data_IF_508790828430
#
_entry.id   IF_508790828430
#
_cell.length_a   1.000
_cell.length_b   1.000
_cell.length_c   1.000
_cell.angle_alpha   90.00
_cell.angle_beta   90.00
_cell.angle_gamma   90.00
#
_symmetry.space_group_name_H-M   'P 1'
#
loop_
_entity.id
_entity.type
_entity.pdbx_description
1 polymer ?
#
# COMPACT_ATOMS: atom_id res chain seq x y z
N UNK A 1 21.81 10.65 -3.59
CA UNK A 1 21.07 9.55 -3.35
C UNK A 1 20.49 8.79 -4.15
N UNK A 2 20.13 7.22 -4.66
CA UNK A 2 19.55 6.97 -5.82
C UNK A 2 18.21 5.95 -4.85
N UNK A 3 16.81 6.45 -5.08
CA UNK A 3 15.94 5.46 -5.09
C UNK A 3 15.90 3.84 -5.21
N UNK A 4 14.99 3.36 -4.27
CA UNK A 4 15.21 1.92 -4.77
C UNK A 4 15.02 1.82 -6.22
N UNK A 5 15.46 0.63 -6.31
CA UNK A 5 15.31 -0.21 -8.07
C UNK A 5 14.22 -0.88 -8.23
N UNK A 6 13.42 -1.14 -9.19
CA UNK A 6 12.35 -1.74 -9.40
C UNK A 6 12.41 -3.10 -9.05
N UNK A 7 12.00 -4.03 -8.86
CA UNK A 7 11.49 -4.91 -8.83
C UNK A 7 11.77 -5.64 -10.07
N UNK A 8 12.69 -6.79 -10.58
CA UNK A 8 12.76 -7.28 -11.58
C UNK A 8 11.97 -8.82 -11.65
N UNK A 9 11.57 -9.48 -10.50
CA UNK A 9 10.44 -11.09 -10.33
C UNK A 9 9.44 -10.83 -10.07
N UNK A 10 8.59 -11.61 -10.56
CA UNK A 10 7.17 -11.85 -9.93
C UNK A 10 7.33 -11.66 -8.47
N UNK A 11 8.15 -12.77 -7.71
CA UNK A 11 8.34 -12.46 -6.11
C UNK A 11 9.59 -12.07 -6.18
N UNK A 12 9.71 -11.27 -4.84
CA UNK A 12 10.72 -10.29 -4.23
C UNK A 12 10.75 -10.59 -2.70
N UNK A 13 11.79 -10.18 -2.53
CA UNK A 13 12.44 -11.04 -0.90
C UNK A 13 12.58 -12.56 -0.50
N UNK A 14 12.32 -12.36 0.66
CA UNK A 14 11.73 -12.08 1.83
C UNK A 14 12.16 -10.60 2.55
N UNK A 15 11.71 -9.53 2.73
CA UNK A 15 12.18 -8.23 3.31
C UNK A 15 11.68 -8.20 4.71
N UNK A 16 12.55 -7.85 5.28
CA UNK A 16 12.40 -8.32 6.75
C UNK A 16 11.61 -6.78 7.14
N UNK A 17 9.96 -7.12 7.41
CA UNK A 17 9.38 -5.76 7.30
C UNK A 17 8.93 -5.65 8.69
N UNK A 18 9.21 -4.06 9.38
CA UNK A 18 8.69 -3.79 10.56
C UNK A 18 7.09 -4.06 10.97
N UNK A 19 6.05 -4.40 9.85
CA UNK A 19 5.07 -4.45 10.42
C UNK A 19 4.54 -5.61 9.83
N UNK A 20 5.08 -6.62 9.12
CA UNK A 20 4.61 -7.97 8.53
C UNK A 20 5.39 -8.83 9.27
N UNK A 21 6.52 -8.90 9.65
CA UNK A 21 7.59 -9.91 9.86
C UNK A 21 8.36 -10.00 8.51
N UNK A 22 8.85 -11.34 7.71
CA UNK A 22 9.01 -11.58 6.78
C UNK A 22 7.96 -11.78 5.47
N UNK A 23 8.47 -11.23 4.66
CA UNK A 23 7.17 -10.32 4.03
C UNK A 23 7.94 -11.24 3.04
N UNK A 24 7.52 -11.79 1.74
CA UNK A 24 7.60 -12.66 0.46
C UNK A 24 6.93 -11.38 -0.32
N UNK A 25 7.14 -10.55 -1.14
CA UNK A 25 6.34 -9.64 -1.97
C UNK A 25 5.96 -10.44 -3.26
N UNK A 26 4.76 -9.73 -3.47
CA UNK A 26 4.35 -10.42 -4.97
C UNK A 26 4.18 -9.49 -5.95
N UNK A 27 4.83 -9.23 -6.99
CA UNK A 27 4.65 -8.28 -7.89
C UNK A 27 4.31 -8.08 -9.10
N UNK A 28 2.81 -7.62 -8.81
CA UNK A 28 1.98 -7.83 -10.50
C UNK A 28 1.89 -6.74 -11.80
N UNK A 29 3.17 -5.65 -11.47
CA UNK A 29 3.39 -4.61 -12.07
C UNK A 29 4.24 -4.93 -13.00
N UNK A 30 4.38 -3.92 -14.10
CA UNK A 30 5.68 -4.29 -15.21
C UNK A 30 7.27 -4.11 -13.93
N UNK A 31 8.36 -5.02 -14.96
CA UNK A 31 9.31 -5.25 -14.69
C UNK A 31 10.34 -4.04 -14.86
N UNK A 32 10.41 -3.63 -15.82
CA UNK A 32 11.18 -2.15 -16.54
C UNK A 32 10.79 -0.66 -16.20
N UNK A 33 9.32 -0.56 -15.79
CA UNK A 33 9.12 0.27 -15.54
C UNK A 33 7.84 0.37 -14.18
N UNK A 34 7.80 1.93 -13.76
CA UNK A 34 6.66 2.19 -12.79
C UNK A 34 5.58 2.32 -13.31
N UNK A 35 4.38 1.75 -13.16
CA UNK A 35 3.08 1.55 -13.88
C UNK A 35 2.10 1.79 -12.29
N UNK A 36 1.45 2.63 -11.87
CA UNK A 36 0.74 2.83 -11.19
C UNK A 36 -0.23 4.07 -11.13
N UNK A 37 -1.89 4.14 -10.35
CA UNK A 37 -2.45 5.06 -10.51
C UNK A 37 -2.08 6.50 -9.19
N UNK A 38 -0.91 6.34 -8.95
CA UNK A 38 -0.11 7.24 -8.10
C UNK A 38 1.36 7.83 -8.67
N UNK A 39 1.63 9.36 -8.23
CA UNK A 39 2.89 9.48 -8.61
C UNK A 39 3.30 10.46 -7.19
N UNK A 40 3.70 9.88 -5.86
CA UNK A 40 3.53 10.56 -4.62
C UNK A 40 5.04 10.44 -4.80
N UNK A 41 5.04 11.64 -4.21
CA UNK A 41 6.43 12.89 -4.22
C UNK A 41 7.30 12.02 -3.07
N UNK A 42 7.08 10.67 -1.87
CA UNK A 42 7.76 9.93 -0.95
C UNK A 42 7.86 8.74 -1.14
N UNK A 43 7.42 8.37 -2.60
CA UNK A 43 7.99 7.05 -3.60
C UNK A 43 9.48 6.21 -3.22
N UNK A 44 9.58 5.66 -2.85
CA UNK A 44 10.87 4.73 -2.83
C UNK A 44 11.42 4.08 -3.81
N UNK A 45 10.24 4.09 -4.93
CA UNK A 45 10.49 3.10 -5.92
C UNK A 45 10.98 4.65 -7.11
N UNK A 46 11.00 5.85 -6.55
CA UNK A 46 10.90 6.71 -7.61
C UNK A 46 9.40 7.23 -8.02
N UNK A 47 9.87 8.49 -8.85
CA UNK A 47 8.56 8.57 -10.02
C UNK A 47 8.12 7.87 -10.14
N UNK A 48 6.89 7.95 -10.86
CA UNK A 48 5.97 7.19 -11.99
C UNK A 48 5.96 7.24 -13.10
N UNK A 49 6.48 6.48 -13.95
CA UNK A 49 6.71 6.36 -15.50
C UNK A 49 5.09 6.40 -15.91
N UNK A 50 3.89 5.63 -15.52
CA UNK A 50 2.84 5.54 -16.63
C UNK A 50 1.90 5.97 -15.40
N UNK A 51 1.06 7.24 -14.97
CA UNK A 51 0.52 7.22 -13.99
C UNK A 51 -0.80 7.39 -14.58
N UNK A 52 -1.43 6.67 -14.17
CA UNK A 52 -3.02 5.57 -14.97
C UNK A 52 -3.84 4.89 -14.26
N UNK A 53 -5.01 5.01 -13.98
CA UNK A 53 -6.06 4.17 -13.92
C UNK A 53 -6.46 3.07 -15.36
N UNK A 54 -6.26 3.29 -16.32
CA UNK A 54 -6.27 2.27 -17.61
C UNK A 54 -5.15 1.55 -17.68
N UNK A 55 -5.02 0.47 -17.79
CA UNK A 55 -4.10 -0.53 -17.50
C UNK A 55 -4.30 -1.14 -19.53
N UNK A 56 -4.70 -0.92 -20.21
CA UNK A 56 -5.30 -1.27 -21.53
C UNK A 56 -4.21 -1.44 -22.14
N UNK A 57 -3.46 -0.80 -22.56
CA UNK A 57 -2.19 -0.82 -23.38
C UNK A 57 -0.94 -0.96 -22.49
N UNK A 58 -1.14 -1.97 -21.38
CA UNK A 58 -0.04 -2.44 -20.25
C UNK A 58 -0.10 -3.91 -20.57
N UNK A 59 -1.37 -4.35 -20.64
CA UNK A 59 -1.46 -5.72 -20.30
C UNK A 59 -0.68 -6.63 -20.45
N UNK A 60 0.06 -6.28 -21.57
CA UNK A 60 1.13 -7.73 -22.30
C UNK A 60 2.40 -7.44 -21.30
N UNK A 61 3.08 -6.43 -20.74
CA UNK A 61 3.63 -6.14 -19.83
C UNK A 61 3.26 -6.76 -18.71
N UNK A 62 2.76 -6.91 -18.21
CA UNK A 62 2.09 -7.59 -16.99
C UNK A 62 2.68 -8.61 -16.15
N UNK A 63 2.91 -9.38 -15.34
CA UNK A 63 3.02 -10.58 -15.12
C UNK A 63 1.59 -11.24 -15.69
N UNK A 64 2.08 -12.75 -16.26
CA UNK A 64 0.73 -13.27 -16.66
C UNK A 64 0.08 -14.24 -15.26
N UNK A 65 -1.21 -14.10 -15.19
CA UNK A 65 -1.87 -15.35 -14.41
C UNK A 65 -1.05 -16.45 -13.63
N UNK A 66 -1.07 -17.00 -14.71
CA UNK A 66 -0.23 -18.75 -14.70
C UNK A 66 1.07 -18.57 -14.06
N UNK A 67 1.98 -17.78 -14.57
CA UNK A 67 3.28 -17.06 -14.47
C UNK A 67 3.34 -16.68 -12.38
N UNK A 68 2.32 -15.88 -12.14
CA UNK A 68 2.12 -15.29 -10.83
C UNK A 68 1.45 -16.96 -9.62
N UNK A 69 0.99 -17.50 -10.63
CA UNK A 69 0.42 -18.34 -9.84
C UNK A 69 1.64 -19.86 -9.51
N UNK A 70 2.10 -19.74 -10.68
CA UNK A 70 3.48 -20.70 -10.88
C UNK A 70 4.32 -19.91 -9.62
N UNK A 71 4.46 -19.45 -9.76
CA UNK A 71 5.71 -18.78 -8.64
C UNK A 71 5.41 -19.20 -7.53
N UNK A 72 3.98 -18.03 -6.99
CA UNK A 72 3.43 -18.17 -5.51
C UNK A 72 3.99 -20.03 -5.33
N UNK A 73 3.54 -20.83 -5.93
CA UNK A 73 3.22 -22.64 -5.49
C UNK A 73 4.45 -22.85 -5.53
N UNK A 74 5.26 -22.67 -6.22
CA UNK A 74 6.91 -23.21 -6.36
C UNK A 74 7.73 -22.22 -4.74
N UNK A 75 7.39 -20.84 -4.50
CA UNK A 75 7.76 -20.57 -3.20
C UNK A 75 7.05 -21.20 -2.06
N UNK A 76 5.82 -21.94 -1.97
CA UNK A 76 5.16 -22.61 -0.97
C UNK A 76 5.62 -23.74 -0.70
N UNK A 77 5.84 -24.60 -1.74
CA UNK A 77 6.85 -25.60 -1.38
C UNK A 77 8.18 -25.94 -1.28
N UNK A 78 9.03 -24.73 -1.54
CA UNK A 78 10.35 -24.34 -1.00
C UNK A 78 10.71 -24.55 0.47
N UNK A 79 12.09 -24.37 0.63
CA UNK A 79 12.18 -24.42 2.40
C UNK A 79 12.47 -23.33 2.73
N UNK A 80 11.83 -21.71 1.47
CA UNK A 80 12.32 -19.99 2.32
C UNK A 80 11.17 -20.02 3.39
N UNK A 81 11.35 -19.37 4.18
CA UNK A 81 10.98 -18.73 5.58
C UNK A 81 10.31 -17.43 5.51
N UNK A 82 8.89 -17.22 4.99
CA UNK A 82 8.36 -16.15 5.31
C UNK A 82 6.87 -15.77 6.25
N UNK A 83 6.34 -14.71 6.26
CA UNK A 83 5.72 -14.73 7.49
C UNK A 83 4.26 -14.36 6.55
N UNK A 84 4.33 -13.97 5.52
CA UNK A 84 3.20 -12.89 4.49
C UNK A 84 3.76 -13.20 2.93
N UNK A 85 2.70 -13.22 2.75
CA UNK A 85 2.75 -13.21 0.77
C UNK A 85 1.77 -11.87 0.89
N UNK A 86 2.21 -10.95 0.44
CA UNK A 86 2.22 -9.42 0.49
C UNK A 86 1.82 -8.82 -0.79
N UNK A 87 1.01 -8.76 -1.68
CA UNK A 87 0.64 -8.38 -3.02
C UNK A 87 0.69 -6.74 -2.41
N UNK A 88 2.12 -6.35 -3.95
CA UNK A 88 2.77 -5.02 -3.83
C UNK A 88 3.81 -5.06 -4.52
N UNK A 89 5.07 -3.59 -4.61
CA UNK A 89 5.80 -3.87 -5.77
C UNK A 89 5.97 -2.80 -6.06
N UNK A 90 6.01 -2.83 -7.92
CA UNK A 90 6.41 -1.40 -8.85
C UNK A 90 5.25 -0.33 -9.07
N UNK A 91 4.09 -0.87 -8.58
CA UNK A 91 2.91 0.35 -8.17
C UNK A 91 1.74 -0.48 -7.38
N UNK A 92 0.63 -0.15 -8.29
CA UNK A 92 -0.52 -0.54 -7.69
C UNK A 92 -1.15 -1.78 -7.73
N UNK A 93 -1.04 -2.59 -6.76
CA UNK A 93 -1.36 -4.38 -7.33
C UNK A 93 -3.01 -4.90 -8.11
N UNK A 94 -3.77 -4.16 -7.02
CA UNK A 94 -5.23 -3.84 -7.57
C UNK A 94 -5.73 -3.52 -8.79
N UNK A 95 -4.91 -2.71 -9.65
CA UNK A 95 -4.93 -2.42 -10.77
C UNK A 95 -5.20 -3.83 -11.90
N UNK A 96 -4.45 -4.51 -11.55
CA UNK A 96 -4.10 -6.10 -12.47
C UNK A 96 -5.17 -6.25 -12.55
N UNK A 97 -5.94 -6.92 -13.90
CA UNK A 97 -7.09 -7.15 -14.42
C UNK A 97 -7.83 -8.78 -13.81
N UNK A 98 -6.57 -9.62 -13.19
CA UNK A 98 -6.93 -10.63 -12.55
C UNK A 98 -6.53 -10.59 -11.47
N UNK A 99 -6.51 -9.15 -10.80
CA UNK A 99 -6.38 -9.31 -9.11
C UNK A 99 -7.24 -10.36 -8.19
N UNK A 100 -8.44 -9.39 -8.40
CA UNK A 100 -9.53 -10.80 -7.69
C UNK A 100 -9.33 -12.52 -7.74
N UNK A 101 -8.95 -12.73 -8.53
CA UNK A 101 -8.41 -14.67 -9.41
C UNK A 101 -7.10 -14.68 -9.29
N UNK A 102 -6.40 -13.71 -8.74
CA UNK A 102 -4.78 -14.04 -8.26
C UNK A 102 -5.05 -14.00 -6.63
N UNK A 103 -5.86 -13.09 -6.13
CA UNK A 103 -6.32 -13.22 -4.65
C UNK A 103 -6.84 -14.76 -4.14
N UNK A 104 -7.57 -15.39 -4.90
CA UNK A 104 -8.57 -16.41 -4.96
C UNK A 104 -7.29 -17.69 -5.14
N UNK A 105 -6.48 -17.96 -6.14
CA UNK A 105 -5.46 -18.80 -6.12
C UNK A 105 -4.19 -18.34 -4.96
N UNK A 106 -4.16 -17.76 -4.44
CA UNK A 106 -2.90 -17.65 -4.02
C UNK A 106 -3.43 -17.57 -2.28
N UNK A 107 -4.59 -17.58 -1.94
CA UNK A 107 -5.06 -17.91 -0.75
C UNK A 107 -4.83 -19.38 -0.74
N UNK A 108 -5.66 -19.78 -2.01
CA UNK A 108 -5.83 -21.72 -1.83
C UNK A 108 -4.46 -21.98 -1.73
N UNK A 109 -3.36 -21.59 -2.65
CA UNK A 109 -2.24 -22.15 -2.61
C UNK A 109 -1.70 -21.83 -0.69
N UNK A 110 -1.88 -20.91 -0.64
CA UNK A 110 -1.30 -20.39 0.99
C UNK A 110 -1.62 -21.84 1.52
N UNK A 111 -3.11 -22.09 1.99
CA UNK A 111 -4.02 -22.67 2.50
C UNK A 111 -3.81 -24.28 2.79
N UNK A 112 -3.36 -24.72 1.41
CA UNK A 112 -2.94 -25.77 0.71
C UNK A 112 -1.47 -26.50 1.78
N UNK A 113 -0.03 -25.02 1.57
CA UNK A 113 1.33 -25.92 1.16
C UNK A 113 1.67 -25.17 2.86
N UNK A 114 1.32 -23.87 3.22
CA UNK A 114 1.70 -23.22 3.99
C UNK A 114 0.70 -22.37 5.12
N UNK A 115 -0.93 -22.78 5.78
CA UNK A 115 -1.72 -22.59 6.60
C UNK A 115 -1.48 -21.56 7.83
N UNK A 116 -0.16 -21.66 8.03
CA UNK A 116 0.44 -20.46 8.98
C UNK A 116 0.71 -18.92 8.78
N UNK A 117 1.28 -18.93 7.20
CA UNK A 117 1.45 -18.01 6.59
C UNK A 117 0.43 -17.08 5.90
N UNK A 118 0.21 -15.45 6.18
CA UNK A 118 -1.10 -14.74 5.96
C UNK A 118 -0.69 -14.06 4.66
N UNK A 119 -1.69 -13.29 3.75
CA UNK A 119 -1.75 -12.89 2.75
C UNK A 119 -2.04 -11.69 3.31
N UNK A 120 -1.14 -10.84 2.55
CA UNK A 120 -1.53 -9.13 2.93
C UNK A 120 -1.71 -8.14 1.52
N UNK A 121 -1.94 -7.14 1.63
CA UNK A 121 -2.26 -6.51 0.27
C UNK A 121 -2.17 -5.13 0.94
N UNK A 122 -0.79 -4.31 0.20
CA UNK A 122 -0.54 -2.89 0.29
C UNK A 122 -1.06 -2.28 -0.77
N UNK A 123 -1.59 -1.68 -0.84
CA UNK A 123 -2.85 -0.88 -1.97
C UNK A 123 -2.38 0.88 -1.67
N UNK A 124 -2.79 1.51 -2.74
CA UNK A 124 -3.02 2.65 -2.76
C UNK A 124 -4.74 3.28 -2.63
N UNK A 125 -5.25 2.68 -2.46
CA UNK A 125 -7.16 1.86 -2.51
C UNK A 125 -7.35 2.94 -3.72
N UNK A 126 -6.85 3.23 -4.99
CA UNK A 126 -7.74 3.22 -6.10
C UNK A 126 -8.46 2.34 -6.42
N UNK A 127 -7.63 0.96 -6.61
CA UNK A 127 -8.25 -0.05 -7.21
C UNK A 127 -9.39 -0.40 -6.54
N UNK A 128 -10.13 -0.24 -5.69
CA UNK A 128 -11.51 -0.20 -5.18
C UNK A 128 -13.16 0.19 -5.93
N UNK A 129 -12.06 0.87 -7.04
CA UNK A 129 -13.16 1.64 -8.00
C UNK A 129 -14.01 0.03 -8.65
N UNK A 130 -13.35 -0.86 -8.55
CA UNK A 130 -13.53 -2.61 -9.51
C UNK A 130 -14.02 -2.63 -8.11
N UNK A 131 -15.50 -3.43 -8.58
CA UNK A 131 -16.06 -4.29 -7.62
C UNK A 131 -15.53 -5.72 -7.49
N UNK A 132 -15.07 -6.15 -8.06
CA UNK A 132 -14.11 -7.78 -8.38
C UNK A 132 -13.16 -7.87 -6.88
N UNK A 133 -12.13 -6.36 -7.00
CA UNK A 133 -11.25 -5.84 -6.30
C UNK A 133 -12.21 -5.87 -4.81
N UNK A 134 -13.36 -5.54 -4.65
CA UNK A 134 -13.88 -5.29 -3.22
C UNK A 134 -13.91 -6.31 -2.79
N UNK A 135 -15.03 -7.19 -3.49
CA UNK A 135 -15.98 -8.95 -3.66
C UNK A 135 -14.47 -9.67 -2.67
N UNK A 136 -13.01 -9.41 -3.38
CA UNK A 136 -11.73 -10.42 -2.86
C UNK A 136 -11.25 -9.74 -1.37
N UNK A 137 -11.26 -8.37 -0.76
CA UNK A 137 -10.70 -7.96 -0.27
C UNK A 137 -10.87 -8.60 1.18
N UNK A 138 -12.24 -9.58 1.61
CA UNK A 138 -12.44 -10.06 2.85
C UNK A 138 -11.42 -11.32 3.25
N UNK A 139 -10.88 -11.63 1.93
CA UNK A 139 -10.59 -12.96 1.55
C UNK A 139 -8.75 -12.75 2.39
N UNK A 140 -8.29 -12.26 2.48
CA UNK A 140 -7.26 -11.38 2.58
C UNK A 140 -6.71 -11.05 4.17
N UNK A 141 -6.02 -11.67 4.64
CA UNK A 141 -5.61 -11.85 6.25
C UNK A 141 -5.77 -10.08 6.50
N UNK A 142 -4.57 -9.29 6.19
CA UNK A 142 -3.80 -7.57 6.34
C UNK A 142 -4.32 -7.23 5.38
N UNK A 143 -5.81 -6.54 4.58
CA UNK A 143 -5.91 -5.58 3.92
C UNK A 143 -5.26 -4.38 4.32
N UNK A 144 -4.10 -4.02 3.81
CA UNK A 144 -3.46 -2.34 4.69
C UNK A 144 -3.84 -0.97 2.92
N UNK A 145 -4.66 -0.32 3.04
CA UNK A 145 -4.85 0.69 2.68
C UNK A 145 -4.23 2.21 2.82
N UNK A 146 -4.50 2.96 1.85
CA UNK A 146 -3.21 4.23 1.99
C UNK A 146 -4.52 5.34 2.10
N UNK A 147 -3.96 6.10 2.92
CA UNK A 147 -4.61 7.46 3.19
C UNK A 147 -3.71 8.25 3.76
N UNK A 148 -2.78 8.86 3.00
CA UNK A 148 -1.94 9.89 4.20
C UNK A 148 -2.33 11.13 4.15
N UNK A 149 -3.42 12.06 3.86
CA UNK A 149 -3.95 13.21 3.50
C UNK A 149 -5.62 13.46 4.63
N UNK A 150 -5.80 14.43 4.95
CA UNK A 150 -7.16 15.07 5.40
C UNK A 150 -8.05 15.21 4.58
N UNK A 151 -7.25 16.44 3.59
CA UNK A 151 -8.09 16.95 2.37
C UNK A 151 -7.37 16.77 0.91
N UNK A 152 -8.51 16.98 0.33
CA UNK A 152 -8.08 16.56 -1.06
C UNK A 152 -6.94 17.47 -1.88
N UNK A 153 -6.49 19.02 -1.48
CA UNK A 153 -5.76 19.77 -2.19
C UNK A 153 -3.82 18.74 -1.47
N UNK A 154 -4.30 18.39 -0.18
CA UNK A 154 -2.60 17.77 -0.02
C UNK A 154 -2.90 16.79 -0.47
N UNK A 155 -3.82 15.66 -0.82
CA UNK A 155 -4.02 14.35 -1.62
C UNK A 155 -3.12 14.45 -2.90
N UNK A 156 -3.90 15.70 -3.57
CA UNK A 156 -2.79 16.25 -4.87
C UNK A 156 -1.30 16.48 -4.32
N UNK A 157 -1.42 17.26 -3.59
CA UNK A 157 -0.11 17.65 -3.23
C UNK A 157 1.25 16.09 -2.95
N UNK A 158 0.90 15.63 -2.08
CA UNK A 158 1.13 13.55 -2.02
C UNK A 158 1.35 13.02 -2.80
N UNK A 159 0.28 12.48 -3.33
CA UNK A 159 -0.21 11.35 -4.17
C UNK A 159 -0.19 11.61 -5.73
N UNK A 160 -0.15 12.92 -6.09
CA UNK A 160 -0.40 12.93 -7.74
C UNK A 160 -0.70 11.90 -8.15
N UNK A 161 -2.12 11.94 -7.90
CA UNK A 161 -2.93 11.01 -8.60
C UNK A 161 -3.39 10.99 -10.10
N UNK A 162 -3.43 9.91 -10.69
CA UNK A 162 -4.36 10.11 -12.11
C UNK A 162 -5.40 11.12 -11.95
N UNK A 163 -5.54 11.36 -13.35
CA UNK A 163 -6.58 12.62 -13.68
C UNK A 163 -8.28 11.95 -12.85
N UNK A 164 -8.61 10.30 -13.60
CA UNK A 164 -9.70 9.76 -12.87
C UNK A 164 -9.69 9.48 -11.60
N UNK A 165 -8.69 9.94 -11.03
CA UNK A 165 -8.78 9.30 -9.74
C UNK A 165 -9.09 11.23 -8.52
N UNK A 166 -10.50 10.83 -7.94
CA UNK A 166 -10.94 11.86 -6.87
C UNK A 166 -10.89 10.98 -5.45
N UNK A 167 -10.23 12.42 -4.17
CA UNK A 167 -10.04 12.16 -2.94
C UNK A 167 -11.22 11.58 -2.34
N UNK A 168 -12.49 12.04 -2.69
CA UNK A 168 -13.64 11.96 -1.87
C UNK A 168 -14.35 10.47 -2.12
N UNK A 169 -14.20 10.15 -3.60
CA UNK A 169 -14.21 8.72 -3.88
C UNK A 169 -13.75 7.72 -3.28
N UNK A 170 -12.24 8.23 -3.08
CA UNK A 170 -10.98 6.58 -2.54
C UNK A 170 -11.96 7.08 -1.05
N UNK A 171 -12.32 8.22 -0.15
CA UNK A 171 -12.87 8.33 1.21
C UNK A 171 -14.11 7.44 1.31
N UNK A 172 -15.00 7.23 0.27
CA UNK A 172 -16.26 6.66 0.09
C UNK A 172 -15.98 5.16 0.15
N UNK A 173 -15.02 4.86 -0.07
CA UNK A 173 -14.90 3.70 -0.51
C UNK A 173 -14.46 2.91 0.41
N UNK A 174 -13.13 3.57 1.48
CA UNK A 174 -12.87 3.30 2.18
C UNK A 174 -13.71 2.66 3.18
N UNK A 175 -14.54 4.01 3.46
CA UNK A 175 -15.63 4.19 4.35
C UNK A 175 -16.58 2.54 3.76
N UNK A 176 -17.02 2.52 3.19
CA UNK A 176 -17.69 0.91 2.42
C UNK A 176 -17.32 -0.31 3.05
N UNK A 177 -15.84 -0.09 3.46
CA UNK A 177 -15.26 -1.80 3.65
C UNK A 177 -14.93 -1.85 4.79
N UNK A 178 -15.25 -3.31 5.33
CA UNK A 178 -15.01 -3.52 6.77
C UNK A 178 -13.56 -4.38 6.88
N UNK A 179 -12.99 -4.38 8.31
CA UNK A 179 -12.27 -4.77 8.55
C UNK A 179 -11.02 -4.91 8.35
N UNK A 180 -11.05 -3.41 7.43
CA UNK A 180 -9.03 -3.01 7.04
C UNK A 180 -8.09 -2.15 7.67
N UNK A 181 -7.13 -2.55 7.42
CA UNK A 181 -6.09 -1.40 8.04
C UNK A 181 -5.85 0.02 7.38
N UNK A 182 -5.29 0.90 7.57
CA UNK A 182 -4.83 1.87 7.02
C UNK A 182 -3.23 1.93 7.28
N UNK A 183 -2.68 2.21 6.09
CA UNK A 183 -1.25 2.95 6.13
C UNK A 183 -0.99 4.37 5.98
N UNK A 184 -0.26 5.34 6.59
CA UNK A 184 0.06 6.73 6.29
C UNK A 184 1.25 7.12 6.46
N UNK A 185 1.76 7.42 5.23
CA UNK A 185 3.04 8.20 5.52
C UNK A 185 2.89 10.02 5.84
N UNK A 186 4.06 9.87 6.69
CA UNK A 186 4.10 10.91 7.74
C UNK A 186 5.11 11.79 6.88
N UNK A 187 5.22 13.45 6.29
CA UNK A 187 6.12 14.16 6.25
C UNK A 187 6.56 15.15 6.58
N UNK A 188 6.84 15.98 6.58
CA UNK A 188 7.20 17.38 6.32
C UNK A 188 7.75 18.28 5.42
N UNK A 189 8.41 19.27 4.72
CA UNK A 189 8.54 20.14 4.28
C UNK A 189 7.79 20.72 3.15
N UNK A 190 7.59 20.53 2.12
CA UNK A 190 6.81 21.04 0.82
C UNK A 190 6.89 19.57 -0.09
N UNK A 191 5.58 18.98 0.09
CA UNK A 191 4.43 19.52 0.84
C UNK A 191 4.69 18.69 2.46
N UNK A 192 3.85 19.30 3.08
CA UNK A 192 3.68 18.57 4.55
C UNK A 192 2.11 18.08 4.78
N UNK A 193 2.13 17.01 5.78
CA UNK A 193 0.84 16.58 5.79
C UNK A 193 0.88 16.51 7.55
N UNK A 194 1.50 16.92 8.61
CA UNK A 194 1.83 16.92 9.76
C UNK A 194 1.05 18.29 10.76
N UNK A 195 0.97 19.37 9.55
CA UNK A 195 0.50 20.34 10.39
C UNK A 195 -1.08 19.77 10.60
N UNK A 196 -1.23 21.02 12.44
CA UNK A 196 -2.54 20.67 13.17
C UNK A 196 -3.84 20.82 12.21
N UNK A 197 -4.48 21.15 11.25
CA UNK A 197 -5.88 21.12 10.81
C UNK A 197 -5.68 20.21 9.49
N UNK A 198 -4.80 19.52 9.49
CA UNK A 198 -4.07 18.88 8.56
C UNK A 198 -4.38 17.27 8.87
N UNK A 199 -4.19 17.34 10.16
CA UNK A 199 -4.15 16.46 11.59
C UNK A 199 -5.49 16.00 11.44
N UNK A 200 -6.28 17.09 11.97
CA UNK A 200 -7.47 17.14 12.63
C UNK A 200 -8.30 16.61 11.36
N UNK A 201 -8.35 16.80 10.28
CA UNK A 201 -8.95 16.11 8.67
C UNK A 201 -8.96 14.83 9.04
N UNK A 202 -8.19 14.43 9.02
CA UNK A 202 -7.20 13.17 8.49
C UNK A 202 -7.87 12.38 9.60
N UNK A 203 -7.95 12.94 11.04
CA UNK A 203 -8.47 11.77 11.93
C UNK A 203 -10.02 11.81 12.37
N UNK A 204 -10.21 13.17 11.77
CA UNK A 204 -12.12 13.19 11.31
C UNK A 204 -12.33 11.76 10.26
N UNK A 205 -11.41 11.55 9.54
CA UNK A 205 -12.05 10.43 7.99
C UNK A 205 -11.18 9.28 8.85
N UNK A 206 -10.29 8.92 9.69
CA UNK A 206 -10.06 7.61 10.36
C UNK A 206 -11.30 7.62 11.44
N UNK A 207 -11.99 8.40 11.93
CA UNK A 207 -13.02 8.17 12.99
C UNK A 207 -14.25 7.37 12.21
N UNK A 208 -14.78 8.20 10.80
CA UNK A 208 -15.29 7.96 9.95
C UNK A 208 -15.64 6.17 9.45
N UNK A 209 -14.13 6.39 8.46
CA UNK A 209 -13.77 4.77 8.32
C UNK A 209 -13.50 3.53 9.18
N UNK A 210 -13.01 4.19 10.76
CA UNK A 210 -13.37 2.83 11.62
C UNK A 210 -12.63 1.71 11.21
N UNK A 211 -11.24 1.67 11.05
CA UNK A 211 -10.54 0.92 10.24
C UNK A 211 -10.01 -0.25 11.83
N UNK A 212 -9.74 -1.15 11.38
CA UNK A 212 -9.09 -2.09 12.74
C UNK A 212 -8.09 -1.87 13.36
N UNK A 213 -6.73 -1.07 12.31
CA UNK A 213 -5.83 -0.06 13.40
C UNK A 213 -5.35 0.59 11.75
N UNK A 214 -4.57 1.76 12.35
CA UNK A 214 -4.01 2.75 11.49
C UNK A 214 -2.67 2.57 11.37
N UNK A 215 -1.29 2.20 10.43
CA UNK A 215 0.01 2.07 10.56
C UNK A 215 0.79 3.72 10.44
N UNK A 216 0.81 4.06 10.93
CA UNK A 216 1.95 5.24 10.51
C UNK A 216 3.33 5.13 10.58
N UNK A 217 3.69 6.24 9.52
CA UNK A 217 5.93 5.48 9.46
C UNK A 217 5.79 7.19 8.27
N UNK A 218 7.19 7.49 8.62
CA UNK A 218 7.85 8.47 7.84
C UNK A 218 8.71 7.81 6.80
N UNK A 219 8.97 8.48 6.12
CA UNK A 219 10.31 8.23 4.91
C UNK A 219 11.77 7.97 6.00
N UNK A 220 12.12 6.23 5.58
CA UNK A 220 13.68 6.47 5.67
C UNK A 220 14.47 5.89 5.07
N UNK A 221 14.23 6.04 3.90
CA UNK A 221 15.00 6.16 2.22
C UNK A 221 15.20 7.35 1.28
N UNK A 222 15.86 7.40 0.40
CA UNK A 222 15.70 8.24 -0.66
C UNK A 222 14.23 8.34 -1.26
N UNK A 223 14.09 9.33 -1.48
CA UNK A 223 13.07 9.56 -2.45
C UNK A 223 12.48 10.76 -3.26
N UNK A 224 12.02 10.89 -4.48
CA UNK A 224 12.24 11.71 -5.36
C UNK A 224 12.55 13.15 -5.33
N UNK A 225 11.61 13.59 -4.30
CA UNK A 225 10.99 14.49 -3.61
C UNK A 225 12.33 15.51 -2.65
N UNK A 226 13.18 16.06 -3.22
CA UNK A 226 14.52 16.79 -2.17
C UNK A 226 13.90 17.38 -0.86
N UNK A 227 12.42 18.31 -1.14
CA UNK A 227 11.93 19.36 -0.20
C UNK A 227 11.48 18.96 0.90
N UNK A 228 11.17 17.74 1.11
CA UNK A 228 10.43 16.88 2.43
C UNK A 228 11.10 15.93 2.85
N UNK A 229 11.05 16.46 4.36
CA UNK A 229 11.36 15.55 5.31
C UNK A 229 10.75 14.71 6.24
N UNK A 230 11.47 13.61 6.71
CA UNK A 230 11.38 12.39 8.00
C UNK A 230 10.77 13.40 9.10
N UNK A 231 9.93 12.58 9.66
CA UNK A 231 9.28 13.08 10.97
C UNK A 231 9.48 12.13 12.16
N UNK A 232 10.39 12.69 13.00
CA UNK A 232 11.35 12.11 14.48
C UNK A 232 10.27 10.69 14.74
N UNK A 233 10.74 10.24 15.15
CA UNK A 233 10.10 8.66 15.90
C UNK A 233 9.80 9.28 17.33
N UNK A 234 10.06 10.27 18.05
CA UNK A 234 9.30 11.08 19.13
C UNK A 234 8.30 11.54 18.60
N UNK A 235 7.97 12.09 17.21
CA UNK A 235 7.12 13.06 16.90
C UNK A 235 6.00 12.09 16.24
N UNK A 236 6.26 11.12 15.84
CA UNK A 236 5.50 9.83 14.89
C UNK A 236 4.40 9.39 16.85
N UNK A 237 5.53 9.08 17.62
CA UNK A 237 4.77 8.40 18.84
C UNK A 237 3.80 9.33 19.73
N UNK A 238 3.68 10.87 19.65
CA UNK A 238 3.27 11.70 19.83
C UNK A 238 1.84 11.87 18.94
N UNK A 239 1.99 12.05 17.41
CA UNK A 239 0.60 12.13 16.74
C UNK A 239 -0.19 10.55 16.74
N UNK A 240 0.47 9.34 17.12
CA UNK A 240 -0.22 8.30 17.35
C UNK A 240 -1.31 8.38 18.83
N UNK A 241 -0.06 8.95 19.58
CA UNK A 241 -1.24 9.20 20.95
C UNK A 241 -2.43 9.86 20.66
N UNK A 242 -2.31 11.22 19.78
CA UNK A 242 -3.02 12.25 19.74
C UNK A 242 -3.96 11.67 18.73
N UNK A 243 -4.01 10.69 17.68
CA UNK A 243 -4.96 10.26 16.65
C UNK A 243 -5.78 9.31 18.17
N UNK A 244 -5.40 7.90 18.53
CA UNK A 244 -5.69 7.22 19.32
C UNK A 244 -7.15 7.54 20.08
N UNK A 245 -6.62 9.12 20.81
CA UNK A 245 -7.38 10.00 21.80
C UNK A 245 -8.45 10.40 20.89
N UNK A 246 -8.44 10.62 20.08
CA UNK A 246 -9.10 11.66 18.60
C UNK A 246 -10.14 10.65 18.27
N UNK A 247 -9.74 9.27 18.02
CA UNK A 247 -10.60 8.02 16.78
C UNK A 247 -11.14 7.51 17.75
N UNK A 248 -10.25 6.92 18.94
CA UNK A 248 -10.61 5.77 19.32
C UNK A 248 -10.18 4.79 18.78
N UNK A 249 -9.29 4.56 17.42
CA UNK A 249 -9.20 3.48 16.79
C UNK A 249 -7.61 3.34 17.05
N UNK A 250 -7.22 2.04 17.33
CA UNK A 250 -5.53 1.98 17.63
C UNK A 250 -4.98 2.17 16.40
N UNK A 251 -4.06 3.05 16.64
CA UNK A 251 -3.22 3.78 15.92
C UNK A 251 -1.22 3.87 16.12
N UNK A 252 -0.50 2.70 15.56
CA UNK A 252 0.60 2.75 15.36
C UNK A 252 1.63 3.45 15.19
N UNK A 253 2.94 3.62 15.42
CA UNK A 253 4.50 4.05 14.73
C UNK A 253 5.13 3.30 14.62
N UNK A 254 5.47 3.26 13.10
CA UNK A 254 6.52 2.40 12.73
C UNK A 254 7.85 3.43 12.26
N UNK A 255 9.42 2.95 12.84
CA UNK A 255 10.14 3.58 12.15
C UNK A 255 11.60 2.84 12.91
N UNK A 256 12.28 3.12 12.24
CA UNK A 256 13.85 2.47 12.24
C UNK A 256 14.49 2.84 13.64
N UNK A 257 14.61 1.64 14.23
CA UNK A 257 15.50 2.09 16.25
C UNK A 257 16.84 2.29 15.22
#
# INVERSE_FOLDING_TARGET
MTVLPLQRGILYGPIDSRRLGKSLGINLMPRNYKLCSFNCVYCHYGLTDKCTMDLGKYVKDLPQFDDVVRAVEQAAKSSMVFDYLTFSGNGEPTLHPRFADLVDEVVRIRDLHRPRVKVALLSNSTGLVYRSVRDSIPKIDLPVFKLDSGRGGKFKAMNRPAREVHFREVLDRLMSLGNICLQTVLIDGTPSNVGKEELSAYFKHVSRIKPREVHIYSIDRPVPNSKISLISPKELEKIALQGRRETGVEIRAFYVR
#
